data_IF_438650719332
#
_entry.id   IF_438650719332
#
_cell.length_a   1.000
_cell.length_b   1.000
_cell.length_c   1.000
_cell.angle_alpha   90.00
_cell.angle_beta   90.00
_cell.angle_gamma   90.00
#
_symmetry.space_group_name_H-M   'P 1'
#
loop_
_entity.id
_entity.type
_entity.pdbx_description
1 polymer ?
#
# COMPACT_ATOMS: atom_id res chain seq x y z
N UNK A 1 -1.43 2.93 -17.69
CA UNK A 1 -0.98 3.77 -16.71
C UNK A 1 -2.05 4.65 -16.05
N UNK A 2 -2.22 4.59 -14.61
CA UNK A 2 -3.29 5.58 -13.94
C UNK A 2 -3.32 6.69 -13.86
N UNK A 3 -2.96 7.67 -15.08
CA UNK A 3 -2.68 8.90 -14.84
C UNK A 3 -3.89 9.54 -14.46
N UNK A 4 -5.03 9.12 -15.18
CA UNK A 4 -6.55 9.73 -14.53
C UNK A 4 -6.58 9.70 -12.83
N UNK A 5 -6.61 8.62 -12.48
CA UNK A 5 -6.96 8.35 -10.85
C UNK A 5 -5.81 9.83 -10.28
N UNK A 6 -4.75 9.38 -10.76
CA UNK A 6 -3.19 10.45 -10.04
C UNK A 6 -3.79 12.24 -10.37
N UNK A 7 -4.33 12.26 -11.43
CA UNK A 7 -5.52 13.79 -11.81
C UNK A 7 -5.91 14.09 -10.75
N UNK A 8 -7.17 13.82 -10.76
CA UNK A 8 -8.02 14.36 -10.23
C UNK A 8 -7.66 14.48 -8.45
N UNK A 9 -6.68 13.49 -8.44
CA UNK A 9 -5.79 13.97 -6.46
C UNK A 9 -5.14 15.27 -7.10
N UNK A 10 -3.97 14.87 -7.84
CA UNK A 10 -3.32 16.11 -8.09
C UNK A 10 -4.04 17.64 -8.26
N UNK A 11 -5.17 16.91 -8.85
CA UNK A 11 -6.20 19.03 -8.93
C UNK A 11 -6.55 19.32 -7.91
N UNK A 12 -6.66 18.54 -6.38
CA UNK A 12 -7.16 18.97 -5.07
C UNK A 12 -5.90 19.67 -4.59
N UNK A 13 -4.67 18.96 -4.38
CA UNK A 13 -3.38 19.23 -4.25
C UNK A 13 -2.41 19.93 -4.96
N UNK A 14 -3.06 20.33 -6.04
CA UNK A 14 -1.90 21.25 -6.84
C UNK A 14 -1.11 21.99 -6.54
N UNK A 15 -1.25 22.66 -5.16
CA UNK A 15 -0.35 23.85 -4.90
C UNK A 15 0.78 23.28 -4.53
N UNK A 16 0.09 22.49 -2.96
CA UNK A 16 0.82 21.87 -2.11
C UNK A 16 1.89 20.82 -3.19
N UNK A 17 1.21 19.90 -4.07
CA UNK A 17 2.15 19.13 -4.31
C UNK A 17 3.38 19.99 -5.46
N UNK A 18 2.86 21.06 -5.91
CA UNK A 18 4.05 21.87 -6.59
C UNK A 18 5.17 22.26 -5.85
N UNK A 19 4.84 22.73 -4.31
CA UNK A 19 5.66 22.75 -3.42
C UNK A 19 6.87 21.78 -3.48
N UNK A 20 6.18 20.60 -3.44
CA UNK A 20 7.02 19.56 -2.78
C UNK A 20 8.18 19.23 -4.10
N UNK A 21 7.67 19.18 -5.49
CA UNK A 21 7.91 19.08 -6.71
C UNK A 21 9.31 20.27 -6.87
N UNK A 22 9.20 21.24 -6.27
CA UNK A 22 10.26 22.05 -6.26
C UNK A 22 11.49 22.11 -5.34
N UNK A 23 11.09 20.85 -4.30
CA UNK A 23 12.27 20.71 -3.01
C UNK A 23 13.28 20.08 -3.97
N UNK A 24 14.65 20.21 -3.13
CA UNK A 24 16.14 19.83 -3.88
C UNK A 24 15.50 18.43 -4.60
N UNK A 25 15.91 18.41 -5.89
CA UNK A 25 15.88 17.46 -6.74
C UNK A 25 16.92 15.93 -5.92
N UNK A 26 17.43 16.01 -5.35
CA UNK A 26 18.50 14.97 -4.11
C UNK A 26 16.94 14.80 -3.26
N UNK A 27 16.29 15.24 -2.89
CA UNK A 27 15.43 15.42 -1.83
C UNK A 27 14.43 14.11 -2.65
N UNK A 28 13.65 14.59 -3.97
CA UNK A 28 12.95 13.47 -3.96
C UNK A 28 13.35 12.62 -5.10
N UNK A 29 14.54 12.41 -5.25
CA UNK A 29 14.88 11.00 -5.59
C UNK A 29 14.97 10.14 -4.42
N UNK A 30 15.44 10.74 -3.06
CA UNK A 30 15.86 9.75 -2.07
C UNK A 30 14.45 9.46 -0.97
N UNK A 31 13.51 10.40 -1.69
CA UNK A 31 12.27 9.68 -0.95
C UNK A 31 11.80 8.58 -2.10
N UNK A 32 12.00 8.97 -3.32
CA UNK A 32 11.72 7.89 -3.95
C UNK A 32 12.52 6.60 -4.05
N UNK A 33 13.33 6.63 -3.69
CA UNK A 33 14.37 5.39 -3.35
C UNK A 33 13.95 4.49 -1.76
N UNK A 34 13.95 6.03 -1.28
CA UNK A 34 13.76 4.96 0.19
C UNK A 34 12.30 4.03 0.23
N UNK A 35 11.09 4.90 -0.70
CA UNK A 35 10.10 3.95 -0.83
C UNK A 35 9.87 2.83 -1.12
N UNK A 36 10.44 2.60 -2.73
CA UNK A 36 10.86 1.97 -3.69
C UNK A 36 11.80 0.75 -2.89
N UNK A 37 12.88 0.89 -1.97
CA UNK A 37 13.29 -0.10 -1.19
C UNK A 37 12.38 -0.77 -0.18
N UNK A 38 11.69 0.35 0.33
CA UNK A 38 10.74 -0.37 1.23
C UNK A 38 9.45 -1.70 0.76
N UNK A 39 9.69 -1.18 -0.54
CA UNK A 39 8.65 -1.85 -1.07
C UNK A 39 9.03 -3.09 -1.34
N UNK A 40 10.27 -3.31 -1.91
CA UNK A 40 11.35 -4.26 -2.71
C UNK A 40 11.53 -5.16 -1.66
N UNK A 41 11.45 -4.57 -0.18
CA UNK A 41 12.00 -4.99 0.80
C UNK A 41 10.95 -5.85 1.89
N UNK A 42 9.30 -5.76 1.36
CA UNK A 42 8.05 -6.40 1.80
C UNK A 42 7.72 -6.02 2.82
N UNK A 43 8.73 -4.43 2.94
CA UNK A 43 7.59 -3.89 4.45
C UNK A 43 6.30 -3.66 4.57
N UNK A 44 5.79 -4.35 3.67
CA UNK A 44 4.22 -3.78 3.54
C UNK A 44 3.56 -5.00 4.28
N UNK A 45 4.08 -5.84 4.35
CA UNK A 45 4.06 -7.31 5.60
C UNK A 45 3.99 -7.20 7.20
N UNK A 46 4.85 -6.35 7.20
CA UNK A 46 5.00 -5.40 8.89
C UNK A 46 3.63 -5.15 9.69
N UNK A 47 3.01 -6.02 10.51
CA UNK A 47 1.18 -5.44 11.03
C UNK A 47 1.76 -4.24 11.78
N UNK A 48 2.74 -3.61 11.86
CA UNK A 48 2.48 -2.55 12.84
C UNK A 48 3.23 -1.47 12.18
N UNK A 49 2.99 0.11 12.59
CA UNK A 49 3.79 1.23 11.95
C UNK A 49 2.47 2.05 11.49
N UNK A 50 2.36 3.15 11.86
CA UNK A 50 1.35 3.82 11.17
C UNK A 50 2.24 4.89 9.90
N UNK A 51 1.53 5.81 9.43
CA UNK A 51 2.45 5.98 8.53
C UNK A 51 3.74 7.11 8.87
N UNK A 52 3.79 7.70 9.97
CA UNK A 52 4.65 8.29 10.58
C UNK A 52 5.57 7.50 11.26
N UNK A 53 6.02 6.67 11.44
CA UNK A 53 6.79 5.56 11.80
C UNK A 53 7.12 4.79 10.71
N UNK A 54 6.30 4.07 9.79
CA UNK A 54 6.67 4.24 8.74
C UNK A 54 7.83 4.29 7.83
N UNK A 55 7.52 6.09 8.14
CA UNK A 55 8.49 7.02 7.46
C UNK A 55 9.91 7.13 7.60
N UNK A 56 9.31 7.02 9.70
CA UNK A 56 10.87 7.26 10.07
C UNK A 56 11.40 6.13 9.74
N UNK A 57 11.53 4.72 9.79
CA UNK A 57 12.06 3.34 9.65
C UNK A 57 12.86 3.79 7.82
N UNK A 58 11.84 4.26 6.98
CA UNK A 58 12.48 4.59 5.92
C UNK A 58 13.66 5.96 5.85
N UNK A 59 13.17 6.34 6.54
CA UNK A 59 14.63 7.66 6.85
C UNK A 59 13.72 9.01 5.97
N UNK A 60 12.90 8.30 6.03
CA UNK A 60 11.74 10.25 5.75
C UNK A 60 11.01 10.64 6.41
N UNK A 61 10.54 11.75 5.99
CA UNK A 61 9.59 12.65 6.67
C UNK A 61 7.96 11.70 7.04
N UNK A 62 7.27 11.77 7.30
CA UNK A 62 5.58 11.51 6.89
C UNK A 62 5.16 12.62 6.19
N UNK A 63 5.45 14.14 6.04
CA UNK A 63 4.82 14.82 4.38
C UNK A 63 5.34 14.05 3.51
N UNK A 64 6.80 13.52 3.22
CA UNK A 64 7.62 13.15 2.25
C UNK A 64 6.57 12.38 1.78
N UNK A 65 6.30 11.48 2.66
CA UNK A 65 5.77 9.91 2.32
C UNK A 65 4.13 10.22 2.03
N UNK A 66 3.75 11.01 2.60
CA UNK A 66 2.58 11.21 2.14
C UNK A 66 2.69 11.63 0.88
N UNK A 67 3.15 12.82 0.39
CA UNK A 67 3.01 13.23 -0.86
C UNK A 67 3.38 12.77 -1.79
N UNK A 68 4.98 11.56 -1.46
CA UNK A 68 5.35 10.50 -2.84
C UNK A 68 3.63 10.08 -3.09
N UNK A 69 3.08 8.94 -1.71
CA UNK A 69 1.67 8.17 -2.25
C UNK A 69 0.79 9.00 -3.00
N UNK A 70 0.42 10.56 -2.69
CA UNK A 70 -0.77 11.48 -3.73
C UNK A 70 -0.20 10.81 -5.08
N UNK A 71 1.38 11.54 -5.39
CA UNK A 71 1.58 11.76 -6.81
C UNK A 71 1.68 10.37 -7.03
N UNK A 72 2.68 9.31 -6.55
CA UNK A 72 3.34 8.13 -7.57
C UNK A 72 1.95 7.31 -7.18
N UNK A 73 1.61 7.07 -6.32
CA UNK A 73 0.37 6.01 -6.30
C UNK A 73 -1.16 6.51 -6.15
N UNK A 74 -1.43 7.63 -6.36
CA UNK A 74 -2.57 7.71 -6.58
C UNK A 74 -3.75 7.57 -5.14
N UNK A 75 -3.09 7.63 -4.08
CA UNK A 75 -3.88 7.14 -2.81
C UNK A 75 -2.58 7.62 -1.82
N UNK A 76 -3.31 7.46 -0.50
CA UNK A 76 -2.45 7.76 0.82
C UNK A 76 -2.02 6.83 0.97
N UNK A 77 -0.74 6.68 2.19
CA UNK A 77 0.04 5.57 2.34
C UNK A 77 -0.46 4.12 2.88
N UNK A 78 -1.94 4.34 3.70
CA UNK A 78 -2.36 3.29 4.13
C UNK A 78 -3.13 2.58 3.36
N UNK A 79 -3.76 2.97 1.72
CA UNK A 79 -4.96 2.27 1.23
C UNK A 79 -4.00 1.96 0.44
N UNK A 80 -2.59 2.51 -0.13
CA UNK A 80 -1.22 2.02 -1.09
C UNK A 80 -1.12 1.00 -0.11
N UNK A 81 -1.27 0.80 1.04
CA UNK A 81 -0.43 -0.28 1.87
C UNK A 81 -1.54 -1.42 1.94
N UNK A 82 -2.55 -1.25 2.33
CA UNK A 82 -3.26 -2.35 2.07
C UNK A 82 -3.43 -2.90 0.94
N UNK A 83 -3.36 -2.19 -0.30
CA UNK A 83 -3.56 -2.86 -1.45
C UNK A 83 -2.03 -3.92 -2.01
N UNK A 84 -1.03 -3.74 -1.55
CA UNK A 84 0.16 -4.20 -1.23
C UNK A 84 -0.19 -5.42 -0.94
N UNK A 85 -0.70 -5.33 0.39
CA UNK A 85 -0.77 -6.55 1.31
C UNK A 85 -1.78 -7.64 0.55
N UNK A 86 -3.34 -6.74 -0.23
CA UNK A 86 -3.74 -7.60 -0.41
C UNK A 86 -3.52 -8.50 -1.67
N UNK A 87 -2.80 -8.04 -2.62
CA UNK A 87 -1.96 -8.10 -3.76
C UNK A 87 -1.29 -9.58 -3.40
N UNK A 88 -0.26 -9.59 -2.09
CA UNK A 88 0.12 -10.60 -1.86
C UNK A 88 -0.87 -11.77 -0.86
N UNK A 89 -2.39 -11.38 -0.55
CA UNK A 89 -2.97 -12.33 0.13
C UNK A 89 -3.12 -13.15 -1.21
N UNK A 90 -3.98 -12.26 -2.40
CA UNK A 90 -4.47 -13.22 -3.37
C UNK A 90 -3.64 -14.38 -3.93
N UNK A 91 -2.26 -14.00 -3.94
CA UNK A 91 -1.17 -14.90 -4.48
C UNK A 91 -1.50 -16.11 -3.56
N UNK A 92 -1.16 -15.84 -2.35
CA UNK A 92 -1.12 -17.22 -1.00
C UNK A 92 -2.56 -17.51 -1.06
N UNK A 93 -3.23 -17.14 -1.52
CA UNK A 93 -4.61 -17.82 -1.42
C UNK A 93 -4.50 -18.84 -2.29
N UNK A 94 -4.28 -19.00 -3.48
CA UNK A 94 -4.16 -19.69 -4.52
C UNK A 94 -3.23 -20.15 -4.79
N UNK A 95 -1.95 -20.08 -4.46
CA UNK A 95 -0.79 -21.14 -3.65
C UNK A 95 -0.54 -22.19 -2.86
N UNK A 96 -1.69 -21.70 -1.83
CA UNK A 96 -1.89 -22.29 -0.68
C UNK A 96 -3.32 -22.82 -0.33
N UNK A 97 -4.16 -23.65 -1.08
CA UNK A 97 -5.23 -23.50 -0.85
C UNK A 97 -6.06 -24.01 0.04
N UNK A 98 -5.28 -25.01 1.35
CA UNK A 98 -5.15 -25.52 2.21
C UNK A 98 -4.91 -24.71 3.22
N UNK A 99 -4.33 -23.28 3.42
CA UNK A 99 -4.39 -22.59 4.74
C UNK A 99 -5.35 -21.63 4.59
N UNK A 100 -5.32 -21.90 6.39
CA UNK A 100 -6.47 -20.85 6.71
C UNK A 100 -6.32 -19.71 6.39
N UNK A 101 -7.75 -19.21 6.41
CA UNK A 101 -7.74 -17.60 6.07
C UNK A 101 -6.55 -16.69 6.98
N UNK A 102 -7.27 -17.15 8.42
CA UNK A 102 -6.03 -16.14 9.57
C UNK A 102 -4.97 -16.57 9.26
N UNK A 103 -4.24 -17.60 8.77
CA UNK A 103 -2.98 -17.76 8.46
C UNK A 103 -2.53 -16.32 7.80
N UNK A 104 -3.04 -16.95 6.64
CA UNK A 104 -2.87 -15.59 5.18
C UNK A 104 -2.64 -13.97 6.20
N UNK A 105 -3.93 -13.91 6.63
CA UNK A 105 -4.51 -12.53 7.00
C UNK A 105 -3.07 -11.84 7.42
N UNK A 106 -2.48 -12.94 8.69
CA UNK A 106 -1.51 -12.58 9.89
C UNK A 106 -0.22 -12.40 8.76
N UNK A 107 0.14 -12.87 7.96
CA UNK A 107 1.33 -13.20 7.00
C UNK A 107 1.19 -11.79 6.20
N UNK A 108 0.28 -11.05 5.72
CA UNK A 108 0.34 -9.96 5.01
C UNK A 108 -0.13 -8.67 6.03
N UNK A 109 0.08 -9.10 7.41
CA UNK A 109 0.21 -7.96 8.11
C UNK A 109 -0.77 -7.55 8.69
N UNK A 110 -1.87 -8.36 8.44
CA UNK A 110 -3.57 -8.07 9.03
C UNK A 110 -3.87 -8.98 10.30
N UNK A 111 -3.96 -8.52 10.98
CA UNK A 111 -3.88 -9.68 12.77
C UNK A 111 -5.48 -10.21 12.52
N UNK A 112 -6.29 -9.33 12.36
CA UNK A 112 -7.49 -10.25 12.47
C UNK A 112 -8.26 -10.74 11.02
N UNK A 113 -8.61 -11.56 11.50
CA UNK A 113 -9.39 -12.35 10.50
C UNK A 113 -10.47 -11.58 9.71
N UNK A 114 -12.00 -11.40 11.04
CA UNK A 114 -12.58 -10.61 10.32
C UNK A 114 -12.37 -8.70 9.38
N UNK A 115 -11.33 -8.26 9.56
CA UNK A 115 -10.98 -7.23 9.48
C UNK A 115 -10.36 -7.61 7.85
N UNK A 116 -9.37 -8.77 7.93
CA UNK A 116 -8.95 -9.42 6.86
C UNK A 116 -10.26 -9.20 5.57
N UNK A 117 -10.77 -10.02 6.16
CA UNK A 117 -12.39 -9.96 5.03
C UNK A 117 -12.84 -9.15 4.46
N UNK A 118 -13.24 -8.15 5.40
CA UNK A 118 -13.52 -6.68 4.85
C UNK A 118 -12.89 -5.83 3.77
N UNK A 119 -11.33 -6.03 4.39
CA UNK A 119 -10.58 -5.40 3.64
C UNK A 119 -10.32 -5.88 2.08
N UNK A 120 -10.32 -7.21 2.27
CA UNK A 120 -10.12 -7.95 0.82
C UNK A 120 -11.72 -7.84 0.45
N UNK A 121 -12.63 -8.03 0.71
CA UNK A 121 -14.12 -7.44 -0.40
C UNK A 121 -14.12 -6.46 -0.73
N UNK A 122 -13.33 -5.45 0.21
CA UNK A 122 -13.25 -3.83 -0.24
C UNK A 122 -12.23 -3.70 -1.33
N UNK A 123 -11.32 -3.91 -1.57
CA UNK A 123 -10.29 -4.01 -2.35
C UNK A 123 -9.95 -5.19 -3.69
N UNK A 124 -11.28 -6.33 -3.69
CA UNK A 124 -11.40 -6.93 -4.56
C UNK A 124 -12.80 -7.56 -5.21
N UNK A 125 -13.87 -6.44 -4.54
CA UNK A 125 -14.86 -7.14 -4.87
C UNK A 125 -15.66 -8.40 -4.13
N UNK A 126 -14.59 -9.18 -3.55
CA UNK A 126 -14.93 -10.17 -3.22
C UNK A 126 -14.55 -10.73 -1.62
N UNK A 127 -15.58 -11.63 -1.02
CA UNK A 127 -14.47 -12.36 0.02
C UNK A 127 -13.41 -13.29 -0.29
N UNK A 128 -12.69 -13.34 0.58
CA UNK A 128 -11.22 -14.36 0.24
C UNK A 128 -11.84 -15.73 -0.46
N UNK A 129 -12.61 -16.54 0.49
CA UNK A 129 -13.28 -17.92 0.23
C UNK A 129 -13.92 -17.82 -1.31
N UNK A 130 -14.92 -16.51 -1.81
CA UNK A 130 -15.38 -16.62 -2.85
C UNK A 130 -14.16 -16.66 -3.91
N UNK A 131 -13.51 -15.49 -3.58
CA UNK A 131 -12.18 -15.40 -4.36
C UNK A 131 -11.18 -16.88 -4.99
N UNK A 132 -11.20 -17.13 -4.09
CA UNK A 132 -10.01 -18.15 -3.91
C UNK A 132 -10.79 -19.38 -5.09
N UNK A 133 -12.29 -19.87 -5.02
CA UNK A 133 -12.77 -20.71 -5.22
C UNK A 133 -13.32 -20.39 -7.25
N UNK A 134 -13.08 -18.74 -7.53
CA UNK A 134 -13.44 -18.52 -8.76
C UNK A 134 -12.01 -18.53 -9.37
N UNK A 135 -10.47 -18.89 -8.53
CA UNK A 135 -9.61 -18.14 -9.35
C UNK A 135 -8.45 -19.70 -9.20
N UNK A 136 -9.10 -20.41 -8.30
CA UNK A 136 -9.03 -21.95 -8.36
C UNK A 136 -8.89 -22.66 -9.65
#
# INVERSE_FOLDING_TARGET
MSLAGKTGILSRLGGLLDKWKQAPSSSGSKVAAAVNQWEKNRGYLLPEGNPSQVAKRMGITSDQLFHYCIEEKGEDFRTWRTRLRIEEAKKQLIAEPDTPFSVIARRVGINDRSNFSRLFRDHTGMLPSQWRVKNS
#
